data_IF_663055011383
#
_entry.id   IF_663055011383
#
_cell.length_a   1.000
_cell.length_b   1.000
_cell.length_c   1.000
_cell.angle_alpha   90.00
_cell.angle_beta   90.00
_cell.angle_gamma   90.00
#
_symmetry.space_group_name_H-M   'P 1'
#
loop_
_entity.id
_entity.type
_entity.pdbx_description
1 polymer ?
#
# COMPACT_ATOMS: atom_id res chain seq x y z
N UNK A 1 22.77 4.04 7.78
CA UNK A 1 23.69 3.79 9.16
C UNK A 1 23.42 2.39 9.10
N UNK A 2 24.49 2.20 8.29
CA UNK A 2 25.32 0.53 8.44
C UNK A 2 25.68 0.09 9.31
N UNK A 3 26.59 0.38 10.02
CA UNK A 3 26.86 0.27 11.44
C UNK A 3 26.07 -0.19 12.75
N UNK A 4 25.09 0.61 12.42
CA UNK A 4 23.62 0.33 13.33
C UNK A 4 22.83 -0.79 13.28
N UNK A 5 22.42 -0.84 11.98
CA UNK A 5 21.32 -2.26 11.82
C UNK A 5 21.51 -3.67 11.77
N UNK A 6 21.63 -4.84 12.49
CA UNK A 6 21.96 -5.32 12.89
C UNK A 6 21.28 -6.96 11.43
N UNK A 7 19.85 -6.87 11.92
CA UNK A 7 18.89 -7.31 11.01
C UNK A 7 18.14 -6.63 10.66
N UNK A 8 17.63 -7.14 9.66
CA UNK A 8 16.41 -5.92 8.94
C UNK A 8 15.61 -6.96 8.14
N UNK A 9 14.00 -6.78 8.32
CA UNK A 9 13.15 -7.58 7.84
C UNK A 9 12.28 -6.44 6.56
N UNK A 10 12.01 -7.06 5.87
CA UNK A 10 11.66 -6.29 4.26
C UNK A 10 10.09 -7.07 4.33
N UNK A 11 8.79 -6.50 4.68
CA UNK A 11 7.89 -6.88 3.86
C UNK A 11 6.76 -6.62 3.40
N UNK A 12 6.53 -7.45 1.98
CA UNK A 12 5.25 -7.12 0.98
C UNK A 12 6.07 -5.40 0.49
N UNK A 13 7.34 -5.08 0.44
CA UNK A 13 7.84 -4.10 -0.31
C UNK A 13 8.62 -4.10 -1.63
N UNK A 14 8.88 -3.16 -2.15
CA UNK A 14 9.75 -2.86 -3.40
C UNK A 14 10.93 -1.79 -2.82
N UNK A 15 11.61 -1.92 -4.29
CA UNK A 15 13.00 -0.71 -4.22
C UNK A 15 12.70 0.63 -4.33
N UNK A 16 11.25 0.85 -5.18
CA UNK A 16 10.64 2.32 -5.42
C UNK A 16 9.53 1.62 -5.50
N UNK A 17 8.50 2.56 -5.68
CA UNK A 17 7.25 2.38 -6.62
C UNK A 17 7.04 2.27 -7.83
N UNK A 18 6.17 1.43 -8.27
CA UNK A 18 5.71 1.01 -9.90
C UNK A 18 4.99 2.45 -10.48
N UNK A 19 4.75 2.44 -12.42
CA UNK A 19 4.44 3.17 -12.62
C UNK A 19 2.56 3.60 -11.91
N UNK A 20 2.24 2.60 -12.30
CA UNK A 20 0.79 2.20 -11.30
C UNK A 20 0.63 2.19 -9.93
N UNK A 21 1.65 2.48 -9.26
CA UNK A 21 1.54 3.04 -7.79
C UNK A 21 1.23 4.54 -7.90
N UNK A 22 2.05 5.23 -8.68
CA UNK A 22 2.41 6.44 -8.25
C UNK A 22 1.06 7.33 -9.57
N UNK A 23 0.14 6.28 -10.15
CA UNK A 23 -1.20 6.82 -10.85
C UNK A 23 -1.96 6.96 -10.06
N UNK A 24 -2.02 5.34 -8.62
CA UNK A 24 -2.82 5.07 -7.95
C UNK A 24 -2.59 6.28 -7.21
N UNK A 25 -1.41 7.12 -6.51
CA UNK A 25 -1.29 7.42 -5.25
C UNK A 25 -2.17 8.96 -6.21
N UNK A 26 -1.46 9.35 -7.18
CA UNK A 26 -2.11 10.06 -7.89
C UNK A 26 -3.46 11.23 -8.02
N UNK A 27 -4.48 9.91 -8.07
CA UNK A 27 -5.51 10.00 -8.34
C UNK A 27 -6.37 10.05 -6.90
N UNK A 28 -5.66 9.39 -6.14
CA UNK A 28 -5.79 9.88 -5.02
C UNK A 28 -5.79 11.60 -4.07
N UNK A 29 -4.61 11.73 -4.66
CA UNK A 29 -4.81 12.97 -4.01
C UNK A 29 -5.09 14.53 -5.34
N UNK A 30 -5.53 14.12 -6.36
CA UNK A 30 -6.43 14.66 -6.89
C UNK A 30 -8.03 14.77 -6.94
N UNK A 31 -8.44 13.53 -6.06
CA UNK A 31 -9.65 13.18 -5.44
C UNK A 31 -9.54 14.42 -4.17
N UNK A 32 -8.83 14.44 -3.27
CA UNK A 32 -8.30 15.64 -1.59
C UNK A 32 -7.96 17.04 -2.18
N UNK A 33 -7.14 17.35 -3.58
CA UNK A 33 -6.97 18.57 -3.75
C UNK A 33 -8.35 19.07 -4.54
N UNK A 34 -9.50 18.15 -5.50
CA UNK A 34 -10.37 18.46 -5.84
C UNK A 34 -11.81 19.10 -4.73
N UNK A 35 -11.81 18.57 -3.35
CA UNK A 35 -12.58 18.55 -2.62
C UNK A 35 -12.49 20.07 -2.66
N UNK A 36 -13.71 20.85 -2.27
CA UNK A 36 -13.69 22.39 -1.72
C UNK A 36 -13.72 22.67 -0.75
N UNK A 37 -13.79 21.65 -0.04
CA UNK A 37 -13.53 22.20 1.86
C UNK A 37 -11.55 21.74 1.89
N UNK A 38 -11.05 21.29 0.90
CA UNK A 38 -9.21 21.24 0.66
C UNK A 38 -8.61 22.87 0.72
N UNK A 39 -9.52 23.70 -0.08
CA UNK A 39 -9.06 25.46 0.08
C UNK A 39 -7.36 25.24 -0.20
N UNK A 40 -6.77 25.18 -1.05
CA UNK A 40 -5.39 24.92 -1.38
C UNK A 40 -4.84 24.36 -0.28
N UNK A 41 -4.70 23.75 0.84
CA UNK A 41 -4.13 22.81 1.85
C UNK A 41 -4.33 24.12 3.08
N UNK A 42 -5.03 25.10 3.04
CA UNK A 42 -5.26 25.72 4.10
C UNK A 42 -6.54 25.22 4.82
N UNK A 43 -7.07 24.47 4.62
CA UNK A 43 -8.02 23.72 5.32
C UNK A 43 -8.39 23.92 7.27
N UNK A 44 -7.55 23.94 7.79
CA UNK A 44 -6.80 24.55 9.78
C UNK A 44 -7.51 25.48 9.56
N UNK A 45 -7.19 26.61 8.55
CA UNK A 45 -7.47 28.11 9.29
C UNK A 45 -8.71 28.19 8.49
N UNK A 46 -9.84 27.59 7.88
CA UNK A 46 -10.70 27.71 7.51
C UNK A 46 -11.80 26.66 8.50
N UNK A 47 -11.56 25.92 9.38
CA UNK A 47 -11.87 24.98 10.23
C UNK A 47 -12.55 24.05 9.70
N UNK A 48 -12.29 23.53 7.97
CA UNK A 48 -13.17 22.48 7.84
C UNK A 48 -12.16 21.06 7.33
N UNK A 49 -12.62 20.01 6.60
CA UNK A 49 -12.42 19.10 6.58
C UNK A 49 -12.63 18.39 5.37
N UNK A 50 -11.62 18.10 4.23
CA UNK A 50 -11.63 17.44 2.75
C UNK A 50 -12.25 15.97 2.99
N UNK A 51 -13.47 15.88 3.50
CA UNK A 51 -14.04 14.71 3.94
C UNK A 51 -13.73 13.60 2.45
N UNK A 52 -14.78 14.31 1.28
CA UNK A 52 -14.82 13.65 0.67
C UNK A 52 -13.70 13.19 -0.18
N UNK A 53 -12.88 14.07 -0.90
CA UNK A 53 -11.23 13.76 -1.09
C UNK A 53 -11.00 12.94 -0.30
N UNK A 54 -10.73 12.82 0.99
CA UNK A 54 -9.72 11.76 2.15
C UNK A 54 -10.68 10.53 1.77
N UNK A 55 -11.96 10.54 1.62
CA UNK A 55 -12.87 9.28 1.78
C UNK A 55 -12.42 8.42 0.14
N UNK A 56 -12.48 9.66 -0.88
CA UNK A 56 -12.30 8.58 -2.06
C UNK A 56 -11.00 8.28 -2.11
N UNK A 57 -10.16 8.74 -1.80
CA UNK A 57 -8.54 8.40 -1.31
C UNK A 57 -8.22 6.56 -0.63
N UNK A 58 -9.39 7.12 -0.04
CA UNK A 58 -9.45 5.53 1.13
C UNK A 58 -9.99 4.44 0.66
N UNK A 59 -11.27 4.61 -0.23
CA UNK A 59 -12.00 3.50 -1.05
C UNK A 59 -10.77 3.00 -2.20
N UNK A 60 -9.99 4.00 -3.23
CA UNK A 60 -9.35 3.88 -4.10
C UNK A 60 -8.05 2.47 -3.21
N UNK A 61 -7.11 3.20 -2.21
CA UNK A 61 -6.63 2.47 -1.13
C UNK A 61 -7.09 0.75 -0.72
N UNK A 62 -8.15 0.56 -0.03
CA UNK A 62 -8.93 -0.27 -0.11
C UNK A 62 -8.74 -1.36 -1.54
N UNK A 63 -9.49 -1.03 -2.57
CA UNK A 63 -9.54 -2.08 -3.91
C UNK A 63 -8.05 -2.53 -3.73
N UNK A 64 -7.00 -1.38 -3.85
CA UNK A 64 -5.73 -1.76 -4.18
C UNK A 64 -4.68 -2.82 -2.96
N UNK A 65 -5.37 -2.86 -1.77
CA UNK A 65 -4.53 -3.36 -0.84
C UNK A 65 -5.02 -4.92 -0.74
N UNK A 66 -6.88 -5.00 -1.07
CA UNK A 66 -7.06 -6.71 -1.46
C UNK A 66 -7.16 -7.21 -2.41
N UNK A 67 -6.95 -9.12 -2.81
CA UNK A 67 -7.01 -9.33 -3.76
C UNK A 67 -8.53 -9.32 -4.21
N UNK A 68 -8.37 -9.56 -5.87
CA UNK A 68 -9.88 -9.75 -5.99
C UNK A 68 -10.25 -10.72 -5.38
N UNK A 69 -9.73 -12.12 -5.12
CA UNK A 69 -10.30 -13.26 -4.69
C UNK A 69 -10.60 -12.76 -3.28
N UNK A 70 -10.50 -12.47 -2.10
CA UNK A 70 -10.71 -11.50 -1.25
C UNK A 70 -12.02 -10.75 -1.06
N UNK A 71 -12.29 -10.26 -2.02
CA UNK A 71 -12.64 -9.45 -2.34
C UNK A 71 -14.28 -9.92 -2.33
N UNK A 72 -14.14 -10.99 -3.86
CA UNK A 72 -15.08 -12.25 -4.05
C UNK A 72 -15.52 -12.88 -2.66
N UNK A 73 -14.98 -13.56 -2.22
CA UNK A 73 -15.19 -14.22 -0.93
C UNK A 73 -16.24 -13.54 -0.32
N UNK A 74 -15.80 -12.37 0.26
CA UNK A 74 -16.31 -11.87 1.30
C UNK A 74 -17.09 -10.78 0.77
N UNK A 75 -17.55 -10.33 -0.50
CA UNK A 75 -18.71 -9.13 -0.42
C UNK A 75 -19.42 -10.14 -2.01
N UNK A 76 -18.96 -10.97 -2.80
CA UNK A 76 -19.31 -11.69 -4.14
C UNK A 76 -20.29 -10.28 -4.73
N UNK A 77 -21.15 -10.67 -4.92
CA UNK A 77 -22.59 -9.87 -6.05
C UNK A 77 -23.63 -9.39 -5.12
N UNK A 78 -23.37 -9.49 -3.77
CA UNK A 78 -24.54 -9.19 -3.03
C UNK A 78 -25.19 -8.34 -3.00
N UNK A 79 -26.17 -7.82 -2.90
CA UNK A 79 -27.07 -6.38 -2.80
C UNK A 79 -27.80 -6.59 -1.16
N UNK A 80 -27.83 -5.30 -0.85
CA UNK A 80 -28.10 -5.00 0.41
C UNK A 80 -30.01 -5.12 1.03
N UNK A 81 -30.16 -4.55 -0.38
CA UNK A 81 -31.82 -4.69 -0.40
C UNK A 81 -32.30 -6.08 -0.77
N UNK A 82 -33.63 -6.36 -1.23
CA UNK A 82 -34.31 -7.54 -1.63
C UNK A 82 -34.15 -7.56 -3.34
N UNK A 83 -34.28 -6.24 -3.92
CA UNK A 83 -34.28 -5.91 -5.40
C UNK A 83 -33.33 -5.16 -5.85
N UNK A 84 -32.88 -4.66 -6.88
CA UNK A 84 -32.47 -3.20 -7.68
C UNK A 84 -32.84 -2.49 -7.55
N UNK A 85 -32.40 -1.15 -6.88
CA UNK A 85 -33.08 0.03 -6.78
C UNK A 85 -32.60 1.02 -8.28
N UNK A 86 -31.99 0.53 -9.09
CA UNK A 86 -31.14 1.53 -10.45
C UNK A 86 -31.32 3.10 -9.61
N UNK A 87 -30.56 2.76 -8.80
CA UNK A 87 -29.91 4.52 -8.61
C UNK A 87 -28.32 4.35 -8.14
N UNK A 88 -28.23 5.45 -7.66
CA UNK A 88 -26.82 6.10 -7.53
C UNK A 88 -26.60 5.89 -5.58
N UNK A 89 -27.55 5.31 -4.65
CA UNK A 89 -27.33 5.07 -3.88
C UNK A 89 -26.97 3.62 -3.64
N UNK A 90 -26.06 3.38 -2.56
CA UNK A 90 -25.47 2.06 -2.10
C UNK A 90 -26.51 0.50 -1.83
N UNK A 91 -26.24 -0.07 -2.95
CA UNK A 91 -27.11 -1.43 -3.57
C UNK A 91 -26.11 -2.75 -3.14
N UNK A 92 -24.66 -2.17 -3.57
CA UNK A 92 -23.73 -3.73 -3.03
C UNK A 92 -23.18 -3.55 -1.55
N UNK A 93 -22.59 -4.84 -0.95
CA UNK A 93 -22.07 -4.94 0.00
C UNK A 93 -20.90 -4.19 0.13
N UNK A 94 -20.33 -3.96 -1.25
CA UNK A 94 -18.79 -4.01 -1.45
C UNK A 94 -18.74 -2.08 -1.34
N UNK A 95 -19.92 -1.58 -2.11
CA UNK A 95 -19.97 -0.12 -1.38
C UNK A 95 -19.97 0.30 -0.18
N UNK A 96 -21.27 -0.83 0.36
CA UNK A 96 -21.25 -0.35 1.80
C UNK A 96 -19.75 -0.43 2.35
N UNK A 97 -19.32 -1.52 2.34
CA UNK A 97 -17.94 -1.35 3.25
C UNK A 97 -17.02 -0.49 2.57
N UNK A 98 -16.67 -0.13 1.14
CA UNK A 98 -15.93 1.14 0.51
C UNK A 98 -16.30 2.60 1.36
N UNK A 99 -17.70 2.94 1.29
CA UNK A 99 -17.89 4.11 1.70
C UNK A 99 -17.67 4.13 3.62
N UNK A 100 -17.79 2.79 3.92
CA UNK A 100 -17.93 3.01 5.37
C UNK A 100 -16.17 3.24 5.77
N UNK A 101 -15.73 2.58 5.14
CA UNK A 101 -13.99 2.79 5.34
C UNK A 101 -13.60 3.72 4.75
N UNK A 102 -13.91 4.36 4.06
CA UNK A 102 -13.41 5.89 3.57
C UNK A 102 -14.12 6.86 4.58
N UNK A 103 -15.36 6.87 5.25
CA UNK A 103 -15.82 7.74 6.10
C UNK A 103 -14.58 7.79 7.18
N UNK A 104 -14.52 6.70 8.31
CA UNK A 104 -13.65 6.38 9.37
C UNK A 104 -12.16 6.80 8.68
N UNK A 105 -11.68 7.05 7.90
CA UNK A 105 -10.72 7.56 7.68
C UNK A 105 -10.53 9.03 7.35
N UNK A 106 -11.43 9.14 6.98
CA UNK A 106 -11.51 10.95 6.52
C UNK A 106 -11.69 11.55 8.29
N UNK A 107 -12.07 10.82 9.40
CA UNK A 107 -12.73 11.36 10.59
C UNK A 107 -11.12 11.56 11.47
N UNK A 108 -9.72 10.56 11.21
CA UNK A 108 -9.18 10.50 11.88
C UNK A 108 -7.43 11.40 11.15
N UNK A 109 -7.89 11.08 9.53
CA UNK A 109 -6.43 11.02 8.83
C UNK A 109 -6.41 12.70 8.25
N UNK A 110 -5.26 12.94 8.12
CA UNK A 110 -4.91 14.32 7.91
C UNK A 110 -4.75 14.22 6.11
N UNK A 111 -5.04 15.32 5.08
CA UNK A 111 -5.35 15.48 4.29
C UNK A 111 -3.64 16.12 3.65
N UNK A 112 -2.99 16.53 4.51
CA UNK A 112 -1.52 17.58 3.75
C UNK A 112 -0.78 16.57 4.26
N UNK A 113 -0.84 15.95 5.23
CA UNK A 113 -0.13 14.68 5.55
C UNK A 113 -0.23 13.56 4.69
N UNK A 114 -1.47 13.38 4.26
CA UNK A 114 -1.57 12.03 3.08
C UNK A 114 -0.84 12.96 1.41
N UNK A 115 -0.49 13.73 1.40
CA UNK A 115 -0.17 14.03 0.02
C UNK A 115 1.27 14.21 0.03
N UNK A 116 1.41 14.64 1.50
CA UNK A 116 3.61 14.75 1.67
C UNK A 116 3.53 13.78 1.59
N UNK A 117 2.81 12.45 2.26
CA UNK A 117 3.54 11.13 2.64
C UNK A 117 3.81 10.23 1.11
N UNK A 118 2.80 10.56 0.06
CA UNK A 118 2.71 9.80 -0.95
C UNK A 118 3.12 10.14 -2.26
N UNK A 119 3.34 11.90 -1.98
CA UNK A 119 4.35 12.37 -2.38
C UNK A 119 6.40 12.12 -2.38
N UNK A 120 6.13 11.81 -0.90
CA UNK A 120 7.73 11.26 -0.86
C UNK A 120 8.19 9.68 -1.37
N UNK A 121 6.57 8.82 -1.13
CA UNK A 121 6.82 7.48 -1.41
C UNK A 121 7.11 7.82 -3.12
N UNK A 122 6.58 8.28 -4.03
CA UNK A 122 6.75 8.96 -5.47
C UNK A 122 8.30 9.05 -5.84
N UNK A 123 9.04 9.85 -4.97
CA UNK A 123 10.28 10.47 -5.21
C UNK A 123 11.28 9.32 -4.66
N UNK A 124 10.36 8.45 -3.65
CA UNK A 124 11.83 7.16 -3.11
C UNK A 124 12.37 6.61 -4.35
N UNK A 125 13.63 6.65 -4.30
CA UNK A 125 14.18 5.76 -5.30
C UNK A 125 15.65 5.63 -5.30
N UNK A 126 16.46 4.74 -4.04
CA UNK A 126 17.57 5.03 -3.80
C UNK A 126 18.69 4.32 -5.02
N UNK A 127 18.35 4.01 -6.07
CA UNK A 127 19.05 3.70 -7.34
C UNK A 127 19.56 4.87 -8.28
N UNK A 128 18.28 6.69 -7.80
CA UNK A 128 18.78 7.59 -7.73
C UNK A 128 20.14 7.86 -8.75
N UNK A 129 21.05 7.76 -7.46
CA UNK A 129 22.30 9.00 -7.42
C UNK A 129 22.95 7.75 -7.74
N UNK A 130 23.17 6.49 -8.12
CA UNK A 130 23.65 5.03 -8.35
C UNK A 130 23.95 5.28 -9.62
N UNK A 131 23.55 5.87 -11.10
CA UNK A 131 23.40 5.95 -12.24
C UNK A 131 22.33 4.66 -12.30
N UNK A 132 21.26 5.03 -11.57
CA UNK A 132 20.15 4.05 -11.65
C UNK A 132 20.30 2.25 -11.69
N UNK A 133 21.14 1.92 -10.58
CA UNK A 133 21.56 0.93 -10.30
C UNK A 133 21.69 0.46 -9.08
N UNK A 134 20.31 -0.25 -8.20
CA UNK A 134 19.86 -0.80 -6.89
C UNK A 134 20.75 -1.27 -6.33
N UNK A 135 21.56 -2.45 -6.99
CA UNK A 135 22.39 -2.85 -6.47
C UNK A 135 23.81 -2.38 -5.85
N UNK A 136 24.64 -1.17 -6.39
CA UNK A 136 25.13 -0.04 -6.34
C UNK A 136 24.45 0.63 -5.24
N UNK A 137 23.29 0.94 -4.94
CA UNK A 137 22.67 1.84 -3.65
C UNK A 137 22.65 1.28 -2.59
N UNK A 138 22.65 -0.40 -2.39
CA UNK A 138 22.34 -1.35 -1.37
C UNK A 138 23.69 -1.60 -0.99
N UNK A 139 24.67 -1.67 -1.82
CA UNK A 139 26.02 -2.04 -1.27
C UNK A 139 26.80 -1.56 0.11
N UNK A 140 26.42 -0.30 0.64
CA UNK A 140 27.01 -0.03 1.57
C UNK A 140 26.32 -1.08 3.43
N UNK A 141 25.09 -1.55 3.15
CA UNK A 141 24.38 -2.56 3.80
C UNK A 141 24.97 -3.60 4.74
N UNK A 142 25.15 -3.61 6.10
CA UNK A 142 25.62 -4.96 6.74
C UNK A 142 24.99 -5.56 7.20
N UNK A 143 23.44 -5.51 7.38
CA UNK A 143 22.51 -6.40 8.41
C UNK A 143 22.24 -7.55 7.21
N UNK A 144 22.22 -8.85 7.78
CA UNK A 144 21.53 -9.78 7.44
C UNK A 144 19.87 -9.15 7.14
N UNK A 145 19.52 -9.74 5.67
CA UNK A 145 17.82 -9.91 5.82
C UNK A 145 17.08 -10.98 5.65
N UNK A 146 15.92 -10.83 6.00
CA UNK A 146 14.82 -11.60 5.55
C UNK A 146 13.61 -10.74 5.03
N UNK A 147 13.33 -11.15 3.49
CA UNK A 147 12.69 -11.05 2.82
C UNK A 147 11.41 -11.77 2.70
N UNK A 148 10.19 -11.39 2.74
CA UNK A 148 8.58 -11.62 2.98
C UNK A 148 7.99 -10.84 1.62
N UNK A 149 6.84 -11.87 0.54
CA UNK A 149 6.06 -11.51 0.04
C UNK A 149 5.52 -11.97 -0.44
N UNK A 150 4.23 -11.93 -0.50
CA UNK A 150 2.73 -12.84 -0.85
C UNK A 150 2.22 -12.75 -2.29
N UNK A 151 1.82 -14.16 -2.16
CA UNK A 151 1.65 -14.29 -3.62
C UNK A 151 0.64 -14.02 -4.70
N UNK A 152 -0.52 -13.01 -4.10
CA UNK A 152 -1.57 -12.44 -4.55
C UNK A 152 -1.54 -10.69 -4.29
N UNK A 153 -0.63 -10.66 -3.82
CA UNK A 153 0.30 -8.89 -4.19
C UNK A 153 0.16 -8.25 -5.19
N UNK A 154 -0.92 -8.09 -5.79
CA UNK A 154 -0.74 -7.15 -7.02
C UNK A 154 -0.42 -5.37 -7.36
N UNK A 155 -0.15 -4.75 -5.62
CA UNK A 155 0.23 -3.93 -5.78
C UNK A 155 1.96 -3.47 -4.93
N UNK A 156 2.53 -4.65 -4.65
CA UNK A 156 3.90 -4.75 -4.31
C UNK A 156 4.20 -6.07 -4.77
N UNK A 157 3.62 -6.88 -5.97
CA UNK A 157 4.33 -8.63 -6.41
C UNK A 157 5.20 -8.85 -6.06
N UNK A 158 5.37 -9.81 -5.90
CA UNK A 158 6.98 -10.85 -5.55
C UNK A 158 7.62 -10.60 -6.34
N UNK A 159 7.52 -9.78 -7.44
CA UNK A 159 8.59 -9.32 -8.34
C UNK A 159 9.34 -8.53 -7.82
N UNK A 160 8.97 -7.39 -6.90
CA UNK A 160 9.62 -6.23 -6.35
C UNK A 160 10.34 -6.79 -5.55
N UNK A 161 9.77 -7.41 -4.37
CA UNK A 161 10.68 -8.12 -3.45
C UNK A 161 12.21 -8.99 -3.74
N UNK A 162 11.94 -9.42 -5.14
CA UNK A 162 12.89 -10.50 -5.98
C UNK A 162 14.43 -9.45 -6.32
N UNK A 163 13.26 -8.44 -6.63
CA UNK A 163 14.41 -7.17 -6.93
C UNK A 163 15.36 -7.01 -5.88
N UNK A 164 14.49 -6.75 -4.67
CA UNK A 164 15.61 -6.70 -3.68
C UNK A 164 16.52 -7.93 -2.96
N UNK A 165 15.70 -8.79 -2.90
CA UNK A 165 16.97 -10.06 -2.98
C UNK A 165 17.90 -10.05 -3.85
N UNK A 166 17.82 -10.04 -5.03
CA UNK A 166 19.10 -9.91 -5.96
C UNK A 166 19.79 -9.48 -5.77
N UNK A 167 19.72 -7.75 -5.47
CA UNK A 167 20.51 -6.95 -5.17
C UNK A 167 21.46 -6.77 -3.62
N UNK A 168 20.81 -7.60 -2.77
CA UNK A 168 21.63 -7.98 -1.64
C UNK A 168 22.67 -9.39 -2.10
N UNK A 169 22.14 -10.18 -2.51
CA UNK A 169 23.19 -11.45 -3.17
C UNK A 169 23.82 -11.29 -3.98
N UNK A 170 23.86 -9.86 -5.05
CA UNK A 170 24.57 -9.38 -5.80
C UNK A 170 26.37 -8.77 -4.88
N UNK A 171 26.05 -8.60 -4.01
CA UNK A 171 26.40 -7.57 -2.80
C UNK A 171 27.07 -8.50 -1.99
N UNK A 172 26.68 -10.19 -1.80
CA UNK A 172 27.32 -10.71 -1.08
C UNK A 172 26.88 -10.76 0.46
N UNK A 173 25.61 -9.87 0.74
CA UNK A 173 24.98 -10.77 2.00
C UNK A 173 24.07 -11.37 2.49
N UNK A 174 23.65 -11.61 3.66
CA UNK A 174 22.75 -12.63 4.04
C UNK A 174 21.60 -12.11 4.27
N UNK A 175 20.54 -13.01 3.35
CA UNK A 175 19.70 -13.23 2.77
C UNK A 175 18.81 -14.26 2.96
N UNK A 176 17.70 -14.35 3.41
CA UNK A 176 16.40 -15.14 3.38
C UNK A 176 15.64 -14.52 2.77
N UNK A 177 14.67 -15.34 1.83
CA UNK A 177 13.98 -15.06 0.72
C UNK A 177 12.14 -15.90 1.37
N UNK A 178 11.63 -15.40 2.04
CA UNK A 178 10.24 -16.42 1.82
C UNK A 178 8.89 -15.48 0.47
N UNK A 179 8.19 -16.43 0.02
CA UNK A 179 6.82 -15.97 -0.80
C UNK A 179 6.39 -17.07 -0.40
N UNK A 180 5.01 -16.26 0.52
CA UNK A 180 4.02 -16.93 1.41
C UNK A 180 2.72 -17.04 0.16
N UNK A 181 1.97 -18.26 0.32
CA UNK A 181 1.07 -18.26 -0.99
C UNK A 181 -0.35 -18.00 0.03
N UNK A 182 -0.66 -16.65 -0.30
CA UNK A 182 -1.68 -15.96 0.61
C UNK A 182 -2.88 -15.30 -0.30
N UNK A 183 -4.24 -15.87 -0.65
CA UNK A 183 -5.34 -15.30 -1.21
C UNK A 183 -5.26 -13.88 -1.00
N UNK A 184 -5.00 -13.23 0.28
CA UNK A 184 -5.46 -12.13 1.13
C UNK A 184 -5.06 -9.85 0.29
N UNK A 185 -4.33 -10.26 -0.58
CA UNK A 185 -3.58 -8.99 -1.37
C UNK A 185 -2.38 -8.29 -0.63
N UNK A 186 -2.03 -7.37 -0.75
CA UNK A 186 -1.03 -6.31 -0.15
C UNK A 186 -1.36 -6.31 1.55
N UNK A 187 -2.71 -6.88 2.31
CA UNK A 187 -2.89 -6.44 3.83
C UNK A 187 -2.76 -7.71 4.02
N UNK A 188 -2.40 -8.91 3.64
CA UNK A 188 -1.47 -10.19 3.97
C UNK A 188 -1.16 -9.95 5.46
N UNK A 189 0.01 -9.28 5.15
CA UNK A 189 0.92 -9.10 6.41
C UNK A 189 0.13 -8.95 8.05
N UNK A 190 -1.27 -8.36 7.54
CA UNK A 190 -2.03 -7.68 8.68
C UNK A 190 -3.06 -8.70 9.42
N UNK A 191 -2.89 -10.05 8.61
CA UNK A 191 -3.75 -11.02 9.02
C UNK A 191 -3.39 -12.24 9.86
N UNK A 192 -3.99 -13.21 10.18
CA UNK A 192 -3.62 -14.48 10.51
C UNK A 192 -3.39 -15.28 9.84
N UNK A 193 -1.97 -15.51 9.23
CA UNK A 193 -1.63 -16.38 8.42
C UNK A 193 -0.52 -17.15 8.68
N UNK A 194 -0.73 -18.48 9.06
CA UNK A 194 0.16 -19.43 9.86
C UNK A 194 1.48 -19.33 9.08
N UNK A 195 1.58 -19.39 7.80
CA UNK A 195 2.59 -19.69 6.94
C UNK A 195 3.78 -18.42 7.20
N UNK A 196 2.92 -17.34 7.37
CA UNK A 196 3.45 -16.17 7.49
C UNK A 196 4.28 -16.18 8.86
N UNK A 197 3.59 -16.14 10.10
CA UNK A 197 3.95 -16.31 11.55
C UNK A 197 5.11 -17.56 11.71
N UNK A 198 4.85 -18.62 10.57
CA UNK A 198 6.14 -19.75 10.89
C UNK A 198 7.35 -18.92 10.20
N UNK A 199 7.47 -18.04 9.30
CA UNK A 199 8.46 -17.52 8.63
C UNK A 199 8.82 -16.28 9.40
N UNK A 200 8.42 -15.60 10.09
CA UNK A 200 8.24 -14.02 11.21
C UNK A 200 8.98 -14.37 12.26
N UNK A 201 8.45 -16.01 13.21
CA UNK A 201 8.47 -15.81 14.39
C UNK A 201 9.42 -16.70 14.89
N UNK A 202 9.78 -17.35 14.00
CA UNK A 202 10.99 -18.23 13.93
C UNK A 202 12.17 -17.42 14.49
#
# INVERSE_FOLDING_TARGET
YPDRIAHAIVIAAAPKLSTQNIAFNDVARQAIVSDPEFHGGNFYAMKTIPARGLRLARMLGHITYLSEDLLGEKFGREIKGDDYGFNYEVEFEIESYLRYQGDKFAQVFDANTYLIMTKALDYFDPARETGRDFARAVAPAKAGFLVASFSSDWRFPPERSREIVKALVDNGRDVSYAEIAAPHGHDAFLLDDAQYHSVVGT
#
